data_IF_297481699483
#
_entry.id   IF_297481699483
#
_cell.length_a   1.000
_cell.length_b   1.000
_cell.length_c   1.000
_cell.angle_alpha   90.00
_cell.angle_beta   90.00
_cell.angle_gamma   90.00
#
_symmetry.space_group_name_H-M   'P 1'
#
loop_
_entity.id
_entity.type
_entity.pdbx_description
1 polymer ?
#
# COMPACT_ATOMS: atom_id res chain seq x y z
N UNK A 1 1.92 23.58 19.64
CA UNK A 1 0.94 22.36 19.17
C UNK A 1 1.97 21.24 18.75
N UNK A 2 1.01 20.57 18.34
CA UNK A 2 1.76 18.84 18.63
C UNK A 2 2.47 18.73 17.11
N UNK A 3 3.54 18.45 16.47
CA UNK A 3 4.45 18.31 15.00
C UNK A 3 3.99 16.58 14.88
N UNK A 4 4.05 16.61 13.62
CA UNK A 4 4.21 15.07 12.97
C UNK A 4 5.21 15.23 12.00
N UNK A 5 6.33 13.80 12.04
CA UNK A 5 6.95 13.96 11.03
C UNK A 5 6.44 13.13 10.19
N UNK A 6 6.64 13.62 8.76
CA UNK A 6 5.92 13.11 7.26
C UNK A 6 7.49 12.84 6.33
N UNK A 7 6.89 12.17 5.93
CA UNK A 7 8.45 12.04 4.21
C UNK A 7 8.33 13.17 3.69
N UNK A 8 8.15 14.45 3.92
CA UNK A 8 8.14 15.64 3.56
C UNK A 8 8.35 16.60 4.60
N UNK A 9 8.82 16.09 5.05
CA UNK A 9 9.26 16.91 6.49
C UNK A 9 8.11 17.11 7.92
N UNK A 10 8.22 18.16 8.71
CA UNK A 10 7.34 18.35 9.99
C UNK A 10 6.24 18.75 9.81
N UNK A 11 5.15 19.02 9.70
CA UNK A 11 3.59 19.22 9.57
C UNK A 11 3.32 19.53 11.09
N UNK A 12 2.00 20.64 10.95
CA UNK A 12 1.41 20.85 12.59
C UNK A 12 0.25 19.73 12.55
N UNK A 13 0.43 19.02 13.91
CA UNK A 13 -1.12 18.18 13.96
C UNK A 13 -2.22 18.20 13.51
N UNK A 14 -2.72 19.94 13.76
CA UNK A 14 -3.98 20.15 13.14
C UNK A 14 -4.23 20.54 11.29
N UNK A 15 -2.89 19.92 10.97
CA UNK A 15 -2.80 20.64 9.50
C UNK A 15 -2.68 18.83 8.27
N UNK A 16 -3.57 18.02 9.69
CA UNK A 16 -2.96 16.51 8.57
C UNK A 16 -4.70 16.02 8.03
N UNK A 17 -6.18 16.82 8.44
CA UNK A 17 -6.97 16.58 7.66
C UNK A 17 -7.56 15.12 8.13
N UNK A 18 -8.22 14.24 6.95
CA UNK A 18 -9.20 13.16 6.96
C UNK A 18 -7.46 12.06 7.01
N UNK A 19 -7.33 11.44 8.32
CA UNK A 19 -6.29 10.76 8.35
C UNK A 19 -6.77 9.26 8.09
N UNK A 20 -6.09 8.41 6.84
CA UNK A 20 -6.36 6.98 7.32
C UNK A 20 -4.96 6.48 8.33
N UNK A 21 -4.89 6.30 9.44
CA UNK A 21 -4.10 5.95 10.58
C UNK A 21 -3.23 4.28 10.12
N UNK A 22 -3.89 3.56 9.10
CA UNK A 22 -2.82 1.97 9.07
C UNK A 22 -3.06 1.76 7.71
N UNK A 23 -2.06 2.12 6.72
CA UNK A 23 -2.15 1.55 5.47
C UNK A 23 -1.18 1.14 5.27
N UNK A 24 -1.03 0.69 3.92
CA UNK A 24 0.50 -0.32 2.94
C UNK A 24 0.52 0.17 1.93
N UNK A 25 1.92 0.65 1.35
CA UNK A 25 1.67 0.94 -0.13
C UNK A 25 2.32 0.44 -1.45
N UNK A 26 3.54 -0.15 -0.14
CA UNK A 26 4.56 -1.18 -0.55
C UNK A 26 4.83 -2.03 0.23
N UNK A 27 4.44 -3.64 0.08
CA UNK A 27 4.77 -4.58 1.00
C UNK A 27 4.71 -6.09 0.03
N UNK A 28 5.75 -6.88 1.22
CA UNK A 28 6.63 -8.21 0.90
C UNK A 28 5.81 -8.75 1.69
N UNK A 29 4.76 -9.72 1.45
CA UNK A 29 4.47 -11.12 2.21
C UNK A 29 4.81 -12.47 2.02
N UNK A 30 6.14 -12.77 1.01
CA UNK A 30 6.17 -14.00 0.28
C UNK A 30 6.41 -14.91 1.57
N UNK A 31 7.72 -14.37 2.31
CA UNK A 31 7.63 -14.78 3.49
C UNK A 31 6.78 -15.96 4.01
N UNK A 32 5.33 -15.34 3.75
CA UNK A 32 4.06 -16.11 4.62
C UNK A 32 3.31 -16.39 4.02
N UNK A 33 3.77 -17.48 2.37
CA UNK A 33 2.94 -18.04 1.36
C UNK A 33 2.56 -19.35 2.26
N UNK A 34 1.68 -19.47 2.08
CA UNK A 34 0.61 -20.53 2.47
C UNK A 34 0.65 -21.40 1.14
N UNK A 35 1.04 -23.24 0.83
CA UNK A 35 -0.14 -23.67 -0.24
C UNK A 35 -1.08 -24.12 -0.30
N UNK A 36 -2.30 -23.75 -1.43
CA UNK A 36 -3.17 -24.02 -1.44
C UNK A 36 -3.51 -25.50 -1.23
N UNK A 37 -4.82 -25.80 -1.12
CA UNK A 37 -5.56 -26.88 -1.05
C UNK A 37 -5.12 -27.73 -2.51
N UNK A 38 -4.50 -29.32 -2.45
CA UNK A 38 -3.88 -29.75 -3.72
C UNK A 38 -4.79 -29.80 -4.84
N UNK A 39 -6.05 -29.73 -4.79
CA UNK A 39 -7.07 -29.51 -5.84
C UNK A 39 -7.15 -28.13 -6.56
N UNK A 40 -6.57 -27.77 -5.81
CA UNK A 40 -6.91 -25.73 -6.63
C UNK A 40 -5.32 -25.29 -6.90
N UNK A 41 -4.01 -26.37 -6.41
CA UNK A 41 -2.58 -26.05 -6.97
C UNK A 41 -2.73 -25.33 -7.96
N UNK A 42 -3.25 -25.80 -9.14
CA UNK A 42 -2.97 -25.34 -10.69
C UNK A 42 -3.82 -24.05 -10.91
N UNK A 43 -4.53 -23.92 -10.13
CA UNK A 43 -4.88 -22.26 -10.51
C UNK A 43 -3.86 -20.93 -9.41
N UNK A 44 -3.55 -21.32 -8.82
CA UNK A 44 -2.51 -20.63 -8.12
C UNK A 44 -0.77 -20.46 -8.65
N UNK A 45 -0.73 -21.15 -9.98
CA UNK A 45 0.41 -21.07 -10.90
C UNK A 45 -0.05 -20.06 -11.78
N UNK A 46 -0.90 -19.50 -12.18
CA UNK A 46 -1.14 -18.27 -12.72
C UNK A 46 -0.18 -17.23 -12.17
N UNK A 47 0.31 -16.67 -13.38
CA UNK A 47 1.51 -15.73 -12.96
C UNK A 47 0.68 -13.83 -12.98
N UNK A 48 -0.64 -13.71 -12.62
CA UNK A 48 -1.15 -12.52 -12.20
C UNK A 48 -2.53 -13.15 -11.69
N UNK A 49 -3.46 -12.12 -11.36
CA UNK A 49 -4.69 -12.14 -10.54
C UNK A 49 -5.29 -11.72 -11.94
N UNK A 50 -6.42 -12.23 -12.40
CA UNK A 50 -7.39 -12.52 -13.61
C UNK A 50 -8.72 -12.77 -13.15
N UNK A 51 -10.25 -11.84 -14.08
CA UNK A 51 -11.42 -12.66 -13.47
C UNK A 51 -11.47 -13.86 -13.04
N UNK A 52 -10.88 -14.72 -13.51
CA UNK A 52 -11.52 -16.10 -13.72
C UNK A 52 -10.09 -16.80 -11.86
N UNK A 53 -9.53 -16.23 -11.80
CA UNK A 53 -8.91 -16.96 -10.47
C UNK A 53 -9.51 -16.00 -8.97
N UNK A 54 -9.45 -14.70 -9.41
CA UNK A 54 -9.48 -13.65 -8.24
C UNK A 54 -10.83 -14.29 -7.53
N UNK A 55 -11.81 -14.90 -7.85
CA UNK A 55 -11.88 -15.68 -6.25
C UNK A 55 -11.73 -16.55 -5.53
N UNK A 56 -10.74 -17.20 -6.15
CA UNK A 56 -9.66 -18.41 -5.25
C UNK A 56 -9.06 -17.39 -4.48
N UNK A 57 -8.41 -16.37 -5.22
CA UNK A 57 -6.83 -15.59 -4.42
C UNK A 57 -7.87 -15.07 -3.06
N UNK A 58 -8.89 -14.33 -2.79
CA UNK A 58 -10.22 -14.13 -2.07
C UNK A 58 -10.12 -15.04 -1.38
N UNK A 59 -10.30 -16.12 -1.16
CA UNK A 59 -10.55 -16.85 -0.35
C UNK A 59 -8.85 -17.54 0.33
N UNK A 60 -7.76 -17.80 -0.65
CA UNK A 60 -6.80 -18.27 0.00
C UNK A 60 -5.80 -16.99 -0.86
N UNK A 61 -5.39 -15.81 0.39
CA UNK A 61 -4.79 -14.50 -0.23
C UNK A 61 -3.19 -15.11 -0.35
N UNK A 62 -2.96 -15.66 0.77
CA UNK A 62 -1.31 -16.08 0.85
C UNK A 62 -0.81 -17.33 -0.19
N UNK A 63 -1.89 -17.98 -0.87
CA UNK A 63 -1.41 -18.88 -1.76
C UNK A 63 -1.06 -18.49 -3.45
N UNK A 64 -1.42 -16.93 -3.51
CA UNK A 64 -0.82 -16.51 -4.67
C UNK A 64 0.31 -15.65 -4.57
N UNK A 65 0.90 -16.13 -5.30
CA UNK A 65 2.61 -15.69 -5.24
C UNK A 65 2.25 -14.22 -5.32
N UNK A 66 1.44 -13.67 -6.77
CA UNK A 66 1.52 -12.60 -7.03
C UNK A 66 0.67 -11.72 -6.15
N UNK A 67 0.08 -12.38 -5.61
CA UNK A 67 -0.83 -11.24 -4.27
C UNK A 67 -0.06 -10.75 -3.26
N UNK A 68 1.21 -11.64 -2.83
CA UNK A 68 1.99 -11.25 -1.76
C UNK A 68 2.88 -10.34 -2.08
N UNK A 69 3.15 -10.22 -3.24
CA UNK A 69 4.13 -9.52 -3.90
C UNK A 69 3.24 -7.80 -4.21
N UNK A 70 3.31 -6.87 -3.67
CA UNK A 70 2.93 -5.37 -3.76
C UNK A 70 3.96 -4.38 -3.98
N UNK A 71 4.98 -4.96 -5.13
CA UNK A 71 6.31 -3.86 -5.16
C UNK A 71 6.20 -4.25 -6.43
N UNK A 72 5.45 -3.95 -7.63
CA UNK A 72 5.40 -4.25 -9.02
C UNK A 72 5.03 -2.58 -9.72
N UNK A 73 5.00 -2.58 -10.97
CA UNK A 73 4.25 -1.77 -11.68
C UNK A 73 2.98 -1.71 -11.61
N UNK A 74 2.56 -2.63 -11.22
CA UNK A 74 1.01 -2.97 -11.37
C UNK A 74 0.46 -2.46 -9.96
N UNK A 75 0.63 -2.67 -9.27
CA UNK A 75 0.81 -2.47 -7.56
C UNK A 75 0.63 -1.17 -7.56
N UNK A 76 1.93 -0.40 -8.25
CA UNK A 76 2.71 1.24 -7.93
C UNK A 76 1.43 1.88 -9.05
N UNK A 77 1.17 1.29 -9.87
CA UNK A 77 -0.50 2.34 -10.94
C UNK A 77 -1.26 2.84 -9.58
N UNK A 78 -1.79 1.09 -9.20
CA UNK A 78 -3.02 1.04 -8.60
C UNK A 78 -2.63 1.91 -7.08
N UNK A 79 -1.95 2.01 -6.87
CA UNK A 79 -1.53 2.89 -5.47
C UNK A 79 -1.86 4.19 -5.90
N UNK A 80 -0.78 4.78 -6.70
CA UNK A 80 -1.61 5.79 -7.15
C UNK A 80 -2.60 6.52 -7.74
N UNK A 81 -3.24 5.70 -8.14
CA UNK A 81 -5.08 6.14 -8.52
C UNK A 81 -5.58 5.92 -7.09
N UNK A 82 -5.54 5.67 -6.19
CA UNK A 82 -6.17 4.66 -5.09
C UNK A 82 -5.67 6.34 -4.48
N UNK A 83 -4.77 6.78 -4.40
CA UNK A 83 -4.61 8.15 -3.50
C UNK A 83 -4.83 9.13 -4.11
N UNK A 84 -4.93 9.32 -5.72
CA UNK A 84 -5.23 10.24 -6.25
C UNK A 84 -7.00 10.49 -5.76
N UNK A 85 -7.62 9.01 -5.29
CA UNK A 85 -9.19 9.03 -5.48
C UNK A 85 -9.43 9.18 -3.89
N UNK A 86 -8.54 9.00 -3.10
CA UNK A 86 -8.78 9.52 -1.77
C UNK A 86 -8.79 10.90 -1.41
N UNK A 87 -7.55 11.86 -2.29
CA UNK A 87 -7.57 13.17 -2.12
C UNK A 87 -8.65 13.72 -2.36
N UNK A 88 -9.22 13.38 -3.47
CA UNK A 88 -10.55 13.82 -4.53
C UNK A 88 -11.32 14.00 -3.36
N UNK A 89 -11.88 12.98 -2.58
CA UNK A 89 -13.11 12.85 -1.61
C UNK A 89 -12.44 13.35 -0.28
N UNK A 90 -11.81 14.18 -0.16
CA UNK A 90 -11.03 15.26 1.40
C UNK A 90 -9.67 14.61 1.77
N UNK A 91 -9.70 13.83 1.40
CA UNK A 91 -8.09 12.71 2.22
C UNK A 91 -6.93 13.88 2.44
N UNK A 92 -6.59 13.72 3.57
CA UNK A 92 -5.53 14.82 4.12
C UNK A 92 -4.02 14.14 4.23
N UNK A 93 -4.03 12.83 5.00
CA UNK A 93 -2.89 12.33 5.74
C UNK A 93 -3.39 10.74 5.44
N UNK A 94 -2.07 9.96 5.24
CA UNK A 94 -2.14 8.49 5.40
C UNK A 94 -0.42 7.96 5.79
N UNK A 95 -0.99 7.46 7.29
CA UNK A 95 -0.25 6.79 7.93
C UNK A 95 0.35 5.40 7.21
N UNK A 96 1.45 5.02 6.64
CA UNK A 96 2.38 4.14 6.00
C UNK A 96 3.43 3.35 7.28
N UNK A 97 2.27 1.72 7.09
CA UNK A 97 2.45 1.14 8.28
C UNK A 97 3.78 -0.11 7.81
N UNK A 98 3.73 0.11 6.94
CA UNK A 98 5.08 -0.96 6.19
C UNK A 98 6.43 -1.23 6.45
N UNK A 99 6.73 -2.26 7.28
CA UNK A 99 8.19 -2.08 8.40
C UNK A 99 9.38 -2.58 7.86
N UNK A 100 10.59 -2.50 8.23
CA UNK A 100 11.57 -3.17 8.22
C UNK A 100 11.36 -4.67 7.00
N UNK A 101 10.85 -5.58 8.32
CA UNK A 101 10.60 -6.12 7.74
C UNK A 101 9.78 -6.96 6.16
N UNK A 102 9.24 -6.44 5.79
CA UNK A 102 8.30 -6.06 4.87
C UNK A 102 8.15 -5.52 3.58
N UNK A 103 9.91 -4.89 4.02
CA UNK A 103 10.38 -4.29 2.26
C UNK A 103 9.48 -3.17 2.22
N UNK A 104 9.40 -1.90 3.29
CA UNK A 104 9.30 -0.73 3.19
C UNK A 104 10.06 0.24 1.90
N UNK A 105 9.00 1.15 1.07
CA UNK A 105 9.78 1.57 0.25
C UNK A 105 9.31 3.23 0.73
N UNK A 106 10.23 3.89 0.88
CA UNK A 106 10.24 5.09 0.83
C UNK A 106 10.47 5.84 -0.66
N UNK A 107 11.50 5.61 -1.15
CA UNK A 107 11.11 6.62 -2.41
C UNK A 107 9.72 6.82 -3.17
N UNK A 108 8.84 5.44 -3.15
CA UNK A 108 7.51 5.34 -3.02
C UNK A 108 6.66 6.43 -2.66
N UNK A 109 7.00 6.36 -1.11
CA UNK A 109 6.11 7.51 -0.28
C UNK A 109 6.25 8.85 -0.82
N UNK A 110 7.61 9.10 -0.94
CA UNK A 110 8.09 10.34 -0.97
C UNK A 110 7.14 11.07 -2.44
N UNK A 111 7.12 10.19 -3.52
CA UNK A 111 7.22 10.46 -5.09
C UNK A 111 5.55 10.55 -5.09
N UNK A 112 4.82 9.50 -4.44
CA UNK A 112 3.48 9.98 -4.63
C UNK A 112 2.81 11.00 -3.59
N UNK A 113 3.65 11.55 -2.24
CA UNK A 113 3.59 12.55 -1.55
C UNK A 113 3.86 13.79 -2.24
N UNK A 114 4.84 13.69 -3.13
CA UNK A 114 4.86 14.74 -3.79
C UNK A 114 3.94 15.10 -5.42
N UNK A 115 4.12 13.79 -5.88
CA UNK A 115 2.20 14.23 -7.42
C UNK A 115 1.63 14.46 -7.11
N UNK A 116 0.75 14.25 -5.61
CA UNK A 116 -0.79 14.61 -5.16
C UNK A 116 -0.88 15.94 -4.63
N UNK A 117 0.62 16.81 -4.81
CA UNK A 117 0.68 17.73 -4.03
C UNK A 117 -0.24 18.90 -4.77
N UNK A 118 -0.31 18.78 -6.27
CA UNK A 118 -1.05 19.88 -6.99
C UNK A 118 -2.60 19.93 -6.47
N UNK A 119 -3.23 19.28 -5.36
CA UNK A 119 -4.28 19.22 -4.76
C UNK A 119 -4.28 19.28 -3.34
N UNK A 120 -3.14 19.21 -3.02
CA UNK A 120 -3.19 19.40 -1.77
C UNK A 120 -2.28 18.23 -1.41
N UNK A 121 -1.13 18.73 -0.07
CA UNK A 121 -0.56 17.53 0.82
C UNK A 121 -1.14 16.28 0.96
N UNK A 122 -0.70 14.93 0.91
CA UNK A 122 -0.86 13.85 1.76
C UNK A 122 0.38 13.22 2.34
N UNK A 123 0.15 13.90 3.86
CA UNK A 123 1.43 12.97 4.47
C UNK A 123 1.70 12.13 5.02
N UNK A 124 2.93 11.36 4.58
CA UNK A 124 2.99 10.39 5.23
C UNK A 124 3.80 10.01 6.25
N UNK A 125 3.32 9.18 7.18
CA UNK A 125 3.74 9.45 8.83
C UNK A 125 4.81 7.72 8.32
N UNK A 126 5.76 7.51 9.23
CA UNK A 126 6.38 6.13 9.83
C UNK A 126 6.09 5.93 10.88
N UNK A 127 5.63 4.61 11.92
CA UNK A 127 6.19 3.64 13.18
C UNK A 127 7.44 3.63 13.22
N UNK A 128 7.74 3.79 14.21
CA UNK A 128 9.37 4.32 14.66
C UNK A 128 9.63 2.99 14.80
N UNK A 129 10.27 2.10 13.59
CA UNK A 129 11.52 1.07 14.10
C UNK A 129 12.30 1.04 12.22
#
# INVERSE_FOLDING_TARGET
MAQVQTVRGTVASNSLGYTLTHEHLALDFTHFHTEPPQPLASIFQAPRITLENVGFVRQYPYSSSYNLSFNDEDSRLAVEKDIEAFKRFGGGTIVENTSHGLNRNLGLMHDISVATNHTGSIEMTNNWE
#
